data_IF_470822877590
#
_entry.id   IF_470822877590
#
_cell.length_a   1.000
_cell.length_b   1.000
_cell.length_c   1.000
_cell.angle_alpha   90.00
_cell.angle_beta   90.00
_cell.angle_gamma   90.00
#
_symmetry.space_group_name_H-M   'P 1'
#
loop_
_entity.id
_entity.type
_entity.pdbx_description
1 polymer ?
#
# COMPACT_ATOMS: atom_id res chain seq x y z
N UNK A 1 -28.19 7.55 -27.63
CA UNK A 1 -27.11 8.62 -28.76
C UNK A 1 -25.99 9.14 -27.60
N UNK A 2 -24.51 8.56 -27.42
CA UNK A 2 -23.86 9.31 -26.70
C UNK A 2 -22.49 8.50 -27.73
N UNK A 3 -21.74 9.50 -28.46
CA UNK A 3 -20.90 9.17 -29.48
C UNK A 3 -19.51 9.65 -28.71
N UNK A 4 -18.96 8.48 -28.01
CA UNK A 4 -17.35 7.97 -28.09
C UNK A 4 -16.44 8.47 -29.53
N UNK A 5 -15.61 9.03 -29.36
CA UNK A 5 -15.14 9.13 -30.58
C UNK A 5 -14.71 8.56 -31.07
N UNK A 6 -14.01 7.82 -32.46
CA UNK A 6 -13.98 6.73 -33.24
C UNK A 6 -12.23 6.46 -32.90
N UNK A 7 -11.67 7.88 -32.87
CA UNK A 7 -9.84 7.89 -32.46
C UNK A 7 -9.24 6.56 -31.30
N UNK A 8 -10.15 6.79 -30.11
CA UNK A 8 -9.67 6.00 -29.23
C UNK A 8 -10.35 4.81 -29.19
N UNK A 9 -10.79 3.67 -30.32
CA UNK A 9 -10.92 2.68 -30.42
C UNK A 9 -10.18 1.86 -31.32
N UNK A 10 -9.12 2.78 -32.30
CA UNK A 10 -8.40 2.51 -32.82
C UNK A 10 -6.86 2.25 -32.39
N UNK A 11 -6.27 3.15 -31.42
CA UNK A 11 -4.87 2.93 -30.98
C UNK A 11 -4.74 2.20 -30.22
N UNK A 12 -5.89 1.41 -29.39
CA UNK A 12 -5.87 -0.17 -29.14
C UNK A 12 -5.85 -1.45 -29.46
N UNK A 13 -6.57 -1.14 -30.85
CA UNK A 13 -6.90 -2.02 -31.35
C UNK A 13 -5.69 -1.98 -32.66
N UNK A 14 -4.86 -1.32 -32.83
CA UNK A 14 -3.64 -1.47 -33.65
C UNK A 14 -2.53 -2.07 -33.33
N UNK A 15 -1.96 -1.80 -31.83
CA UNK A 15 -0.71 -2.80 -31.38
C UNK A 15 -1.15 -4.02 -31.45
N UNK A 16 -1.81 -4.49 -30.49
CA UNK A 16 -2.33 -5.91 -30.08
C UNK A 16 -2.30 -6.69 -31.52
N UNK A 17 -3.02 -6.26 -32.77
CA UNK A 17 -3.13 -7.26 -34.06
C UNK A 17 -1.61 -7.35 -34.92
N UNK A 18 -1.38 -5.94 -35.10
CA UNK A 18 -0.05 -5.43 -36.24
C UNK A 18 1.57 -5.12 -35.20
N UNK A 19 1.47 -5.16 -33.68
CA UNK A 19 2.44 -5.11 -33.34
C UNK A 19 3.18 -6.19 -32.36
N UNK A 20 1.96 -6.84 -31.84
CA UNK A 20 2.23 -8.19 -31.02
C UNK A 20 2.61 -7.80 -29.93
N UNK A 21 2.50 -8.93 -28.76
CA UNK A 21 2.57 -8.81 -26.89
C UNK A 21 4.13 -7.76 -26.86
N UNK A 22 5.28 -7.96 -27.48
CA UNK A 22 6.00 -7.33 -27.36
C UNK A 22 6.15 -5.67 -27.70
N UNK A 23 5.66 -5.41 -28.10
CA UNK A 23 5.62 -3.82 -28.24
C UNK A 23 5.02 -3.69 -27.08
N UNK A 24 3.85 -4.08 -26.76
CA UNK A 24 2.79 -3.78 -25.72
C UNK A 24 3.81 -3.62 -23.89
N UNK A 25 4.57 -4.59 -24.03
CA UNK A 25 5.75 -4.62 -22.78
C UNK A 25 6.97 -3.52 -23.04
N UNK A 26 7.03 -3.62 -24.15
CA UNK A 26 7.94 -2.31 -24.74
C UNK A 26 7.68 -0.85 -24.19
N UNK A 27 6.24 -0.22 -24.71
CA UNK A 27 5.91 0.54 -24.01
C UNK A 27 5.00 1.01 -22.99
N UNK A 28 4.76 -0.07 -22.08
CA UNK A 28 4.56 -0.44 -20.78
C UNK A 28 5.58 0.49 -19.94
N UNK A 29 6.49 0.18 -20.34
CA UNK A 29 8.11 0.36 -19.59
C UNK A 29 8.91 1.36 -19.86
N UNK A 30 8.06 2.75 -20.84
CA UNK A 30 8.42 3.80 -21.12
C UNK A 30 8.18 4.58 -19.78
N UNK A 31 7.18 4.82 -19.40
CA UNK A 31 6.59 5.42 -18.02
C UNK A 31 7.83 4.93 -16.89
N UNK A 32 8.21 3.70 -17.09
CA UNK A 32 8.91 3.86 -15.73
C UNK A 32 10.78 4.06 -15.89
N UNK A 33 10.56 4.02 -17.30
CA UNK A 33 12.22 4.54 -17.93
C UNK A 33 12.42 6.01 -17.62
N UNK A 34 11.17 6.56 -17.84
CA UNK A 34 11.06 8.15 -17.33
C UNK A 34 11.20 8.40 -16.37
N UNK A 35 10.66 8.03 -15.59
CA UNK A 35 11.01 7.73 -13.56
C UNK A 35 12.36 8.13 -13.26
N UNK A 36 13.70 7.26 -13.92
CA UNK A 36 14.74 6.92 -14.00
C UNK A 36 15.80 7.94 -14.06
N UNK A 37 14.85 9.04 -15.08
CA UNK A 37 15.33 10.18 -15.38
C UNK A 37 14.70 11.15 -14.24
N UNK A 38 14.12 11.25 -13.38
CA UNK A 38 13.80 11.90 -12.09
C UNK A 38 14.88 11.50 -10.94
N UNK A 39 15.31 10.40 -10.59
CA UNK A 39 15.88 10.40 -9.57
C UNK A 39 17.40 11.19 -9.64
N UNK A 40 17.61 11.82 -10.80
CA UNK A 40 18.98 12.84 -10.92
C UNK A 40 18.31 14.34 -10.16
N UNK A 41 17.24 14.52 -10.46
CA UNK A 41 16.48 16.06 -10.09
C UNK A 41 15.82 15.48 -8.99
N UNK A 42 15.87 14.54 -8.09
CA UNK A 42 14.93 14.54 -6.39
C UNK A 42 16.30 14.57 -5.75
N UNK A 43 16.06 15.74 -4.80
CA UNK A 43 17.03 15.72 -3.68
C UNK A 43 17.07 14.65 -2.73
N UNK A 44 17.60 14.28 -1.74
CA UNK A 44 17.54 13.47 -0.98
C UNK A 44 16.54 13.40 0.63
N UNK A 45 16.29 13.03 1.15
CA UNK A 45 15.77 13.41 2.08
C UNK A 45 16.14 14.04 3.42
N UNK A 46 16.37 15.16 4.11
CA UNK A 46 17.22 15.79 4.73
C UNK A 46 17.05 15.00 6.26
N UNK A 47 16.07 14.00 6.32
CA UNK A 47 16.35 13.30 7.74
C UNK A 47 17.28 12.14 7.81
N UNK A 48 17.13 11.64 6.84
CA UNK A 48 18.25 10.47 6.24
C UNK A 48 19.71 11.03 6.57
N UNK A 49 19.69 12.73 5.87
CA UNK A 49 20.83 13.05 5.59
C UNK A 49 21.73 13.35 7.37
N UNK A 50 20.72 14.15 8.01
CA UNK A 50 20.94 13.73 9.49
C UNK A 50 21.60 12.79 10.17
N UNK A 51 20.31 11.32 10.12
CA UNK A 51 21.11 10.78 10.32
C UNK A 51 22.14 9.79 9.89
N UNK A 52 22.74 10.38 8.64
CA UNK A 52 24.03 9.62 8.07
C UNK A 52 24.89 10.79 8.98
N UNK A 53 24.39 11.74 9.74
CA UNK A 53 25.83 12.41 10.65
C UNK A 53 26.35 13.69 9.49
N UNK A 54 25.55 13.68 7.94
CA UNK A 54 25.69 14.85 7.21
C UNK A 54 24.66 16.07 6.95
N UNK A 55 24.71 16.90 8.05
CA UNK A 55 24.53 17.74 8.63
C UNK A 55 24.32 18.82 7.98
N UNK A 56 25.21 19.31 7.08
CA UNK A 56 25.55 20.32 6.41
C UNK A 56 23.99 19.68 4.72
N UNK A 57 24.74 19.02 4.50
CA UNK A 57 24.03 18.62 3.26
C UNK A 57 22.09 18.94 3.40
N UNK A 58 21.61 18.58 4.83
CA UNK A 58 20.29 18.49 4.93
C UNK A 58 20.26 19.83 5.12
N UNK A 59 20.72 20.95 5.84
CA UNK A 59 20.98 22.02 5.75
C UNK A 59 20.22 22.28 4.48
N UNK A 60 21.18 22.61 3.45
CA UNK A 60 20.96 22.75 1.38
C UNK A 60 19.96 22.23 1.37
N UNK A 61 19.53 21.08 1.56
CA UNK A 61 17.96 20.30 1.27
C UNK A 61 16.91 21.50 1.77
N UNK A 62 16.89 21.75 3.06
CA UNK A 62 15.69 22.43 3.65
C UNK A 62 15.87 23.59 3.46
N UNK A 63 16.71 24.54 2.90
CA UNK A 63 16.99 25.90 2.57
C UNK A 63 16.10 26.03 1.44
N UNK A 64 16.66 25.12 0.27
CA UNK A 64 15.98 24.87 -0.95
C UNK A 64 14.13 24.59 -1.02
N UNK A 65 14.16 23.85 0.30
CA UNK A 65 12.33 23.36 0.20
C UNK A 65 11.72 24.57 0.88
N UNK A 66 12.38 25.73 1.99
CA UNK A 66 11.85 26.59 2.31
C UNK A 66 11.84 27.76 1.29
N UNK A 67 13.03 27.94 0.73
CA UNK A 67 12.95 28.72 -0.24
C UNK A 67 11.46 28.85 -1.52
N UNK A 68 11.25 27.29 -1.90
CA UNK A 68 9.98 26.71 -2.50
C UNK A 68 9.17 27.11 -2.28
N UNK A 69 8.64 27.24 -0.47
CA UNK A 69 7.47 26.71 0.47
C UNK A 69 7.34 28.62 1.01
N UNK A 70 8.57 29.55 -0.14
CA UNK A 70 8.19 30.85 0.31
C UNK A 70 8.16 30.87 2.06
N UNK A 71 8.70 30.29 2.92
CA UNK A 71 9.27 30.16 4.43
C UNK A 71 10.70 30.57 4.70
N UNK A 72 10.94 31.11 5.63
CA UNK A 72 12.17 31.15 6.23
C UNK A 72 12.27 29.92 7.04
N UNK A 73 13.74 29.32 7.18
CA UNK A 73 13.90 28.17 8.16
C UNK A 73 13.98 29.11 9.51
N UNK A 74 13.11 28.11 10.62
CA UNK A 74 13.47 28.42 12.09
C UNK A 74 14.87 28.73 12.35
N UNK A 75 15.35 29.64 13.50
CA UNK A 75 16.80 30.43 13.77
C UNK A 75 16.79 28.56 14.74
N UNK A 76 17.80 27.95 14.56
CA UNK A 76 18.54 27.32 15.21
C UNK A 76 19.65 26.40 14.92
N UNK A 77 20.36 25.57 15.48
CA UNK A 77 21.30 24.24 14.82
C UNK A 77 20.49 23.04 14.67
N UNK A 78 20.93 22.41 13.79
CA UNK A 78 20.37 21.27 13.25
C UNK A 78 20.97 20.26 14.37
N UNK A 79 21.16 19.25 15.22
CA UNK A 79 21.25 18.57 15.91
C UNK A 79 20.74 17.48 15.62
N UNK A 80 21.49 16.35 15.48
CA UNK A 80 21.01 14.95 15.03
C UNK A 80 20.37 14.18 16.73
N UNK A 81 19.60 13.54 17.01
CA UNK A 81 18.86 13.12 18.12
C UNK A 81 20.34 11.69 18.69
N UNK A 82 21.24 11.29 17.78
CA UNK A 82 22.48 10.65 18.04
C UNK A 82 23.43 11.20 19.12
N UNK A 83 23.92 13.07 18.57
CA UNK A 83 24.40 13.55 19.37
C UNK A 83 23.59 14.25 20.79
N UNK A 84 22.54 14.36 20.53
CA UNK A 84 21.64 14.91 22.00
C UNK A 84 21.83 13.65 22.71
N UNK A 85 21.71 11.78 22.49
CA UNK A 85 22.26 11.38 23.33
C UNK A 85 23.35 11.20 24.10
N UNK A 86 24.64 11.32 23.11
CA UNK A 86 26.03 11.56 22.92
C UNK A 86 26.22 12.44 24.40
N UNK A 87 25.31 14.23 24.34
CA UNK A 87 25.60 15.28 25.10
C UNK A 87 24.63 14.86 26.49
N UNK A 88 23.55 14.10 26.23
CA UNK A 88 22.83 13.93 27.98
C UNK A 88 23.71 12.97 28.46
N UNK A 89 24.70 12.12 27.89
CA UNK A 89 25.60 10.79 28.32
C UNK A 89 26.87 11.79 29.22
N UNK A 90 27.53 12.59 28.26
CA UNK A 90 28.73 13.80 28.58
C UNK A 90 28.17 14.66 29.69
N UNK A 91 26.91 15.17 30.06
CA UNK A 91 26.43 16.07 30.50
C UNK A 91 25.22 15.51 31.48
N UNK A 92 25.80 14.70 32.92
CA UNK A 92 24.64 14.52 33.51
C UNK A 92 24.75 15.73 34.61
N UNK A 93 23.15 16.14 34.38
CA UNK A 93 22.53 17.16 35.48
C UNK A 93 23.30 16.62 36.94
N UNK A 94 23.61 17.49 37.60
CA UNK A 94 23.93 17.66 38.95
C UNK A 94 23.60 16.66 40.00
N UNK A 95 22.10 16.92 39.52
CA UNK A 95 20.76 15.81 40.36
C UNK A 95 21.15 14.31 40.11
N UNK A 96 22.18 14.00 39.20
CA UNK A 96 22.44 12.38 39.31
C UNK A 96 23.71 12.14 39.80
N UNK A 97 24.35 13.19 40.41
CA UNK A 97 25.38 13.13 41.26
C UNK A 97 25.16 12.53 42.79
N UNK A 98 24.05 11.76 42.67
CA UNK A 98 23.74 11.05 44.48
C UNK A 98 23.57 9.96 44.43
N UNK A 99 23.52 9.18 43.21
CA UNK A 99 23.28 7.94 42.80
C UNK A 99 24.98 7.35 42.36
N UNK A 100 25.91 7.32 43.27
CA UNK A 100 27.05 6.42 42.85
C UNK A 100 26.95 4.97 43.27
N UNK A 101 28.17 3.90 43.46
CA UNK A 101 28.22 3.53 41.67
C UNK A 101 28.22 1.91 41.50
N UNK A 102 27.71 1.49 40.76
CA UNK A 102 27.61 0.35 40.27
C UNK A 102 28.46 0.03 38.66
N UNK A 103 29.54 -0.12 38.73
CA UNK A 103 30.28 -0.49 37.15
C UNK A 103 30.41 -2.07 36.70
N UNK A 104 29.04 -1.35 35.61
CA UNK A 104 28.80 -2.81 34.67
C UNK A 104 29.54 -2.23 33.68
N UNK A 105 30.99 -2.43 33.03
CA UNK A 105 31.21 -2.35 31.65
C UNK A 105 30.37 -2.73 30.35
N UNK A 106 29.22 -1.95 30.36
CA UNK A 106 28.71 -2.44 28.92
C UNK A 106 29.93 -1.97 27.78
N UNK A 107 30.74 -3.24 27.33
CA UNK A 107 31.25 -3.07 26.34
C UNK A 107 30.35 -2.36 25.29
N UNK A 108 31.31 -1.15 24.39
CA UNK A 108 31.44 -0.56 23.04
C UNK A 108 31.06 -2.00 22.25
N UNK A 109 29.79 -1.73 21.60
CA UNK A 109 29.89 -2.43 20.12
C UNK A 109 30.24 -1.33 19.29
N UNK A 110 31.90 -1.26 18.89
CA UNK A 110 32.24 -0.67 17.98
C UNK A 110 31.80 -1.48 17.00
N UNK A 111 31.40 -0.55 15.76
CA UNK A 111 30.78 -1.59 14.59
C UNK A 111 29.47 -1.75 14.85
N UNK A 112 28.47 -0.73 13.95
CA UNK A 112 27.28 -1.63 12.93
C UNK A 112 27.89 -2.62 12.23
N UNK A 113 27.55 -4.00 12.81
CA UNK A 113 27.87 -4.93 11.87
C UNK A 113 26.56 -5.27 10.89
N UNK A 114 27.01 -4.54 9.99
CA UNK A 114 26.08 -4.83 8.57
C UNK A 114 25.11 -5.96 8.22
N UNK A 115 25.52 -6.93 8.80
CA UNK A 115 25.08 -8.71 8.71
C UNK A 115 23.79 -8.76 9.81
N UNK A 116 24.06 -8.04 10.99
CA UNK A 116 23.33 -8.51 12.47
C UNK A 116 21.77 -7.34 11.86
N UNK A 117 21.78 -6.52 11.25
CA UNK A 117 20.53 -5.47 11.54
C UNK A 117 19.53 -6.11 10.65
N UNK A 118 19.18 -7.43 9.72
CA UNK A 118 17.57 -7.81 9.60
C UNK A 118 16.94 -8.34 10.72
N UNK A 119 17.92 -9.27 11.28
CA UNK A 119 17.05 -9.92 12.40
C UNK A 119 16.69 -9.40 13.64
N UNK A 120 17.25 -8.09 13.98
CA UNK A 120 17.15 -7.31 15.09
C UNK A 120 16.23 -6.76 14.74
N UNK A 121 16.40 -6.53 13.60
CA UNK A 121 14.90 -5.21 13.03
C UNK A 121 13.48 -5.69 13.31
N UNK A 122 13.57 -7.17 13.15
CA UNK A 122 12.18 -7.88 13.43
C UNK A 122 11.93 -8.16 14.73
N UNK A 123 12.69 -8.51 15.05
CA UNK A 123 12.81 -8.44 16.69
C UNK A 123 12.15 -7.77 17.19
N UNK A 124 12.38 -5.98 16.70
CA UNK A 124 12.37 -5.05 16.99
C UNK A 124 10.69 -4.91 16.81
N UNK A 125 10.06 -5.16 15.46
CA UNK A 125 8.88 -5.06 15.36
C UNK A 125 7.95 -5.88 15.94
N UNK A 126 8.36 -7.02 15.95
CA UNK A 126 7.69 -8.04 17.23
C UNK A 126 7.55 -7.67 19.05
N UNK A 127 8.44 -6.36 18.98
CA UNK A 127 8.19 -6.31 20.40
C UNK A 127 7.10 -5.47 21.00
N UNK A 128 6.48 -5.90 22.36
CA UNK A 128 5.40 -6.50 22.84
C UNK A 128 4.69 -5.27 22.77
N UNK A 129 5.28 -3.91 22.80
CA UNK A 129 5.12 -2.38 21.92
C UNK A 129 4.43 -1.95 20.62
N UNK A 130 5.11 -2.83 19.68
CA UNK A 130 4.43 -2.49 18.26
C UNK A 130 3.83 -3.56 17.97
N UNK A 131 4.20 -5.19 18.46
CA UNK A 131 3.45 -6.02 18.10
C UNK A 131 2.14 -6.18 17.67
N UNK A 132 1.18 -5.90 18.44
CA UNK A 132 -0.15 -5.83 17.77
C UNK A 132 -0.82 -4.71 16.75
N UNK A 133 0.07 -3.93 16.84
CA UNK A 133 0.03 -2.78 15.35
C UNK A 133 0.68 -3.66 14.74
N UNK A 134 1.82 -3.90 14.09
CA UNK A 134 2.12 -4.94 13.14
C UNK A 134 1.87 -6.10 12.34
N UNK A 135 1.30 -6.94 13.44
CA UNK A 135 0.40 -8.12 12.77
C UNK A 135 -0.53 -7.67 12.37
N UNK A 136 -1.81 -6.49 12.97
CA UNK A 136 -2.95 -5.71 12.47
C UNK A 136 -2.44 -5.59 11.28
N UNK A 137 -1.59 -5.00 10.94
CA UNK A 137 -1.11 -4.24 9.63
C UNK A 137 -1.05 -5.11 8.51
N UNK A 138 0.10 -5.93 8.73
CA UNK A 138 0.57 -7.49 8.21
C UNK A 138 -0.87 -7.92 7.42
N UNK A 139 -1.70 -8.37 8.49
CA UNK A 139 -3.41 -8.91 8.05
C UNK A 139 -3.95 -7.90 7.32
N UNK A 140 -4.04 -6.11 7.32
CA UNK A 140 -4.44 -5.67 6.42
C UNK A 140 -4.17 -5.64 5.15
N UNK A 141 -2.53 -5.15 5.23
CA UNK A 141 -1.96 -5.38 3.75
C UNK A 141 -2.06 -7.43 3.28
N UNK A 142 -2.12 -8.10 3.62
CA UNK A 142 -2.62 -9.44 2.93
C UNK A 142 -3.96 -9.24 2.48
N UNK A 143 -5.33 -9.27 3.24
CA UNK A 143 -6.27 -9.00 2.91
C UNK A 143 -6.47 -8.22 1.35
N UNK A 144 -6.36 -6.56 1.77
CA UNK A 144 -6.04 -5.54 1.05
C UNK A 144 -5.20 -6.27 -0.56
N UNK A 145 -4.24 -6.82 -0.22
CA UNK A 145 -3.55 -7.34 -2.09
C UNK A 145 -4.52 -8.62 -2.17
N UNK A 146 -4.70 -9.35 -1.65
CA UNK A 146 -5.79 -10.47 -1.91
C UNK A 146 -6.90 -9.84 -2.84
N UNK A 147 -7.79 -8.96 -1.81
CA UNK A 147 -8.80 -8.33 -2.37
C UNK A 147 -8.59 -7.35 -3.99
N UNK A 148 -7.40 -6.58 -3.83
CA UNK A 148 -7.67 -5.81 -4.85
C UNK A 148 -7.29 -6.47 -6.57
N UNK A 149 -6.09 -7.80 -6.38
CA UNK A 149 -6.29 -8.71 -7.48
C UNK A 149 -7.53 -9.51 -7.69
N UNK A 150 -8.05 -9.79 -6.61
CA UNK A 150 -8.95 -10.97 -6.57
C UNK A 150 -10.44 -10.00 -7.39
N UNK A 151 -10.63 -8.73 -7.03
CA UNK A 151 -11.66 -8.00 -7.61
C UNK A 151 -11.33 -7.75 -9.24
N UNK A 152 -9.97 -7.68 -9.54
CA UNK A 152 -9.51 -7.72 -11.08
C UNK A 152 -9.38 -8.84 -11.64
N UNK A 153 -9.44 -10.41 -11.11
CA UNK A 153 -10.00 -11.26 -11.64
C UNK A 153 -11.20 -11.91 -11.70
N UNK A 154 -11.86 -11.51 -10.74
CA UNK A 154 -13.58 -11.66 -10.68
C UNK A 154 -13.80 -10.99 -11.67
N UNK A 155 -13.26 -9.79 -12.35
CA UNK A 155 -14.10 -8.83 -13.16
C UNK A 155 -14.09 -9.79 -14.66
N UNK A 156 -12.91 -10.36 -14.65
CA UNK A 156 -12.54 -11.61 -15.95
C UNK A 156 -13.37 -12.49 -15.71
N UNK A 157 -13.65 -13.55 -15.08
CA UNK A 157 -14.15 -14.72 -14.59
C UNK A 157 -15.39 -14.51 -14.55
N UNK A 158 -16.65 -13.83 -13.98
CA UNK A 158 -18.08 -12.89 -13.81
C UNK A 158 -18.65 -12.73 -15.31
N UNK A 159 -17.73 -11.91 -15.78
CA UNK A 159 -18.18 -11.61 -17.16
C UNK A 159 -17.81 -12.42 -18.42
N UNK A 160 -16.94 -13.35 -18.17
CA UNK A 160 -16.23 -14.66 -19.08
C UNK A 160 -17.41 -15.90 -19.28
N UNK A 161 -18.23 -15.83 -20.33
CA UNK A 161 -18.94 -17.06 -20.89
C UNK A 161 -19.06 -17.75 -19.67
N UNK A 162 -19.95 -18.00 -18.87
CA UNK A 162 -20.19 -18.95 -18.14
C UNK A 162 -19.58 -20.84 -18.68
N UNK A 163 -18.58 -21.31 -18.62
CA UNK A 163 -18.07 -22.85 -19.52
C UNK A 163 -19.15 -23.37 -17.84
N UNK A 164 -19.50 -23.03 -17.48
CA UNK A 164 -20.54 -23.98 -16.14
C UNK A 164 -21.94 -24.43 -16.39
N UNK A 165 -22.09 -23.30 -17.92
CA UNK A 165 -23.16 -23.73 -18.10
C UNK A 165 -23.39 -23.91 -19.28
N UNK A 166 -22.91 -24.62 -20.12
CA UNK A 166 -22.91 -25.58 -21.40
C UNK A 166 -22.50 -27.14 -21.36
N UNK A 167 -22.79 -28.15 -21.13
CA UNK A 167 -22.73 -29.20 -21.71
C UNK A 167 -24.57 -29.19 -22.67
N UNK A 168 -25.03 -28.09 -23.89
CA UNK A 168 -25.42 -28.69 -24.26
C UNK A 168 -25.22 -27.09 -25.79
N UNK A 169 -25.13 -27.33 -26.76
CA UNK A 169 -25.49 -26.34 -28.01
C UNK A 169 -23.66 -25.67 -27.85
N UNK A 170 -23.17 -25.91 -28.47
CA UNK A 170 -21.69 -25.16 -29.73
C UNK A 170 -22.57 -24.44 -30.46
N UNK A 171 -22.88 -23.51 -31.06
CA UNK A 171 -23.10 -23.02 -31.66
C UNK A 171 -22.27 -21.66 -32.17
N UNK A 172 -21.69 -21.39 -33.17
CA UNK A 172 -20.53 -20.49 -33.40
C UNK A 172 -21.00 -19.02 -32.91
N UNK A 173 -20.52 -18.21 -31.86
CA UNK A 173 -20.21 -16.73 -32.19
C UNK A 173 -19.19 -16.66 -31.60
N UNK A 174 -17.61 -16.39 -32.36
CA UNK A 174 -16.34 -15.66 -31.72
C UNK A 174 -17.16 -14.27 -30.92
N UNK A 175 -17.21 -14.11 -29.50
CA UNK A 175 -17.82 -13.20 -28.59
C UNK A 175 -16.73 -12.43 -28.15
N UNK A 176 -16.77 -11.35 -28.36
CA UNK A 176 -15.35 -10.42 -27.69
C UNK A 176 -15.12 -10.54 -26.52
N UNK A 177 -14.17 -11.38 -26.54
CA UNK A 177 -13.75 -11.92 -24.93
C UNK A 177 -13.70 -10.02 -24.32
N UNK A 178 -13.90 -10.09 -22.84
CA UNK A 178 -14.65 -9.19 -22.41
C UNK A 178 -13.97 -8.24 -21.77
N UNK A 179 -13.03 -7.50 -22.51
CA UNK A 179 -11.66 -6.57 -22.68
C UNK A 179 -12.38 -5.18 -22.24
N UNK A 180 -13.97 -4.64 -22.65
CA UNK A 180 -14.57 -3.90 -22.28
C UNK A 180 -14.99 -3.77 -21.26
N UNK A 181 -15.38 -4.57 -19.86
CA UNK A 181 -15.90 -5.03 -18.62
C UNK A 181 -14.35 -4.47 -17.83
N UNK A 182 -13.11 -5.15 -18.21
CA UNK A 182 -11.84 -5.06 -17.65
C UNK A 182 -11.88 -3.35 -18.27
N UNK A 183 -11.93 -2.61 -19.45
CA UNK A 183 -11.47 -1.22 -19.52
C UNK A 183 -12.53 -0.82 -18.78
N UNK A 184 -13.48 -1.04 -18.29
CA UNK A 184 -14.29 0.01 -17.66
C UNK A 184 -13.82 0.16 -15.68
N UNK A 185 -13.98 -1.25 -15.34
CA UNK A 185 -13.30 -2.12 -14.37
C UNK A 185 -12.22 -0.97 -13.73
N UNK A 186 -11.22 -1.25 -14.52
CA UNK A 186 -9.48 -0.41 -14.69
C UNK A 186 -9.84 1.10 -14.29
N UNK A 187 -10.90 1.79 -15.06
CA UNK A 187 -11.34 3.08 -14.89
C UNK A 187 -11.75 3.30 -13.38
N UNK A 188 -11.83 2.45 -12.38
CA UNK A 188 -12.40 2.68 -11.02
C UNK A 188 -10.97 3.45 -10.46
N UNK A 189 -9.75 2.78 -11.12
CA UNK A 189 -8.80 3.16 -9.90
C UNK A 189 -8.56 5.07 -9.75
N UNK A 190 -8.41 5.56 -10.96
CA UNK A 190 -8.75 6.92 -11.07
C UNK A 190 -9.70 7.92 -9.71
N UNK A 191 -11.02 7.57 -9.66
CA UNK A 191 -11.54 8.08 -8.75
C UNK A 191 -11.70 7.75 -7.18
N UNK A 192 -10.66 5.85 -7.14
CA UNK A 192 -10.31 5.32 -6.13
C UNK A 192 -9.23 6.69 -5.57
N UNK A 193 -8.29 6.76 -6.46
CA UNK A 193 -7.20 7.22 -5.84
C UNK A 193 -7.88 8.95 -5.48
N UNK A 194 -8.31 9.72 -6.15
CA UNK A 194 -9.07 10.65 -5.66
C UNK A 194 -9.97 10.73 -4.45
N UNK A 195 -10.68 9.78 -4.14
CA UNK A 195 -11.48 9.67 -3.17
C UNK A 195 -10.55 9.46 -1.84
N UNK A 196 -9.12 8.31 -2.39
CA UNK A 196 -8.56 8.54 -1.06
C UNK A 196 -7.80 9.57 -0.64
N UNK A 197 -7.40 10.72 -1.32
CA UNK A 197 -7.06 12.16 -0.80
C UNK A 197 -8.17 12.78 -0.01
N UNK A 198 -9.12 12.64 -0.68
CA UNK A 198 -9.97 13.69 0.26
C UNK A 198 -10.58 12.89 1.35
N UNK A 199 -10.49 11.67 1.39
CA UNK A 199 -10.60 10.98 2.80
C UNK A 199 -9.91 10.91 3.84
N UNK A 200 -8.49 10.61 3.38
CA UNK A 200 -7.42 10.67 4.65
C UNK A 200 -7.53 12.39 5.25
N UNK A 201 -7.65 13.39 3.84
CA UNK A 201 -7.49 14.25 5.02
C UNK A 201 -8.63 14.84 5.94
N UNK A 202 -10.35 14.65 5.02
CA UNK A 202 -11.13 14.74 6.25
C UNK A 202 -11.81 13.96 7.54
N UNK A 203 -11.72 12.85 7.14
CA UNK A 203 -11.72 11.64 8.16
C UNK A 203 -10.21 10.87 9.13
N UNK A 204 -9.64 11.27 8.42
CA UNK A 204 -8.45 10.59 9.40
C UNK A 204 -8.13 9.17 8.24
N UNK A 205 -6.72 8.26 8.90
CA UNK A 205 -6.68 7.05 7.88
C UNK A 205 -7.15 5.90 7.85
N UNK A 206 -7.35 5.70 9.63
CA UNK A 206 -8.11 4.30 10.34
C UNK A 206 -9.41 4.49 9.79
N UNK A 207 -10.46 5.72 10.33
CA UNK A 207 -11.98 5.73 10.06
C UNK A 207 -11.83 5.67 7.80
N UNK A 208 -11.45 5.95 7.11
CA UNK A 208 -11.58 5.93 5.65
C UNK A 208 -11.19 4.69 5.46
N UNK A 209 -10.13 4.11 5.87
CA UNK A 209 -9.85 2.83 5.12
C UNK A 209 -10.79 1.61 6.19
N UNK A 210 -11.48 1.84 7.10
CA UNK A 210 -12.40 0.80 8.08
C UNK A 210 -13.67 1.00 7.05
N UNK A 211 -14.13 2.46 6.91
CA UNK A 211 -15.64 2.19 6.17
C UNK A 211 -15.54 1.78 4.53
N UNK A 212 -14.26 2.14 3.73
CA UNK A 212 -14.26 1.96 2.58
C UNK A 212 -13.94 0.35 2.69
N UNK A 213 -13.45 -0.60 2.98
CA UNK A 213 -13.54 -1.73 3.50
C UNK A 213 -14.64 -2.25 3.67
N UNK A 214 -15.92 -1.81 4.75
CA UNK A 214 -17.41 -1.98 4.65
C UNK A 214 -18.25 -1.88 3.78
N UNK A 215 -17.97 -0.30 2.71
CA UNK A 215 -18.34 -0.21 1.56
C UNK A 215 -17.99 -1.44 0.51
N UNK A 216 -16.94 -1.76 0.39
CA UNK A 216 -16.68 -2.63 -0.18
C UNK A 216 -17.40 -3.73 0.19
N UNK A 217 -17.61 -4.67 0.87
CA UNK A 217 -18.35 -5.38 1.19
C UNK A 217 -19.89 -5.54 0.77
N UNK A 218 -20.52 -4.28 1.11
CA UNK A 218 -21.89 -4.55 0.73
C UNK A 218 -21.58 -4.29 -1.13
N UNK A 219 -20.82 -3.48 -1.75
CA UNK A 219 -20.58 -4.16 -3.12
C UNK A 219 -20.54 -5.18 -3.59
N UNK A 220 -19.94 -6.43 -2.72
CA UNK A 220 -19.65 -7.61 -2.98
C UNK A 220 -20.62 -8.22 -2.82
N UNK A 221 -21.33 -8.45 -1.36
CA UNK A 221 -22.07 -9.27 -1.41
C UNK A 221 -23.20 -9.85 -2.67
N UNK A 222 -23.86 -8.81 -3.13
CA UNK A 222 -24.86 -9.31 -3.87
C UNK A 222 -24.04 -10.54 -4.87
N UNK A 223 -22.83 -10.12 -5.50
CA UNK A 223 -22.29 -11.13 -6.53
C UNK A 223 -22.53 -12.90 -6.18
N UNK A 224 -23.15 -12.83 -4.91
CA UNK A 224 -22.82 -14.24 -4.47
C UNK A 224 -24.45 -14.85 -5.09
N UNK A 225 -25.13 -13.96 -5.93
CA UNK A 225 -25.88 -14.75 -6.51
C UNK A 225 -25.66 -14.00 -8.44
N UNK A 226 -26.46 -14.85 -9.01
CA UNK A 226 -26.00 -14.09 -10.96
C UNK A 226 -26.56 -13.25 -11.61
N UNK A 227 -26.48 -12.39 -11.07
CA UNK A 227 -26.35 -11.09 -11.57
C UNK A 227 -26.48 -10.83 -13.31
N UNK A 228 -27.17 -9.97 -13.71
CA UNK A 228 -27.01 -9.53 -14.80
C UNK A 228 -25.92 -8.37 -15.29
N UNK A 229 -24.82 -9.60 -16.69
CA UNK A 229 -23.55 -8.73 -16.74
C UNK A 229 -23.10 -7.22 -16.40
N UNK A 230 -24.24 -5.92 -16.86
CA UNK A 230 -24.16 -4.60 -16.22
C UNK A 230 -24.20 -4.12 -14.86
N UNK A 231 -24.85 -5.11 -14.44
CA UNK A 231 -24.80 -5.00 -12.82
C UNK A 231 -23.81 -5.69 -12.03
N UNK A 232 -23.30 -6.36 -12.47
CA UNK A 232 -21.94 -7.13 -12.07
C UNK A 232 -20.93 -6.24 -12.62
N UNK A 233 -20.76 -5.62 -13.52
CA UNK A 233 -20.01 -4.98 -14.19
C UNK A 233 -19.65 -3.73 -13.05
N UNK A 234 -21.14 -3.21 -12.98
CA UNK A 234 -21.25 -1.95 -11.95
C UNK A 234 -21.10 -2.17 -10.49
N UNK A 235 -21.74 -3.25 -9.55
CA UNK A 235 -21.06 -3.55 -8.57
C UNK A 235 -19.30 -3.65 -8.16
N UNK A 236 -18.89 -4.38 -9.31
CA UNK A 236 -17.39 -4.66 -9.13
C UNK A 236 -16.79 -3.21 -9.58
N UNK A 237 -17.21 -2.25 -10.18
CA UNK A 237 -16.53 -1.01 -10.42
C UNK A 237 -16.46 -0.42 -9.14
N UNK A 238 -17.83 -0.13 -8.23
CA UNK A 238 -17.46 0.54 -7.55
C UNK A 238 -16.69 -0.36 -6.25
N UNK A 239 -16.98 -1.79 -5.99
CA UNK A 239 -16.25 -2.21 -5.08
C UNK A 239 -14.49 -2.14 -5.91
N UNK A 240 -13.73 -1.83 -6.76
CA UNK A 240 -12.55 -1.48 -6.83
C UNK A 240 -12.10 0.02 -6.80
N UNK A 241 -13.07 0.51 -6.73
CA UNK A 241 -13.15 2.15 -6.05
C UNK A 241 -12.68 1.99 -4.66
N UNK A 242 -13.47 1.45 -3.54
CA UNK A 242 -13.52 0.96 -2.23
C UNK A 242 -12.09 0.51 -2.47
N UNK A 243 -11.48 -0.84 -2.81
CA UNK A 243 -10.35 -1.15 -2.31
C UNK A 243 -8.98 -0.70 -3.30
N UNK A 244 -9.26 0.24 -4.16
CA UNK A 244 -7.93 1.20 -4.47
C UNK A 244 -7.86 2.23 -3.48
N UNK A 245 -8.95 2.54 -3.04
CA UNK A 245 -8.60 3.60 -1.70
C UNK A 245 -8.18 3.14 -0.63
N UNK A 246 -8.79 2.17 -0.57
CA UNK A 246 -7.76 1.73 0.87
C UNK A 246 -6.76 1.14 1.08
N UNK A 247 -6.41 0.75 -0.83
CA UNK A 247 -4.93 0.07 -0.96
C UNK A 247 -3.80 1.51 -0.74
N UNK A 248 -4.28 2.44 -1.10
CA UNK A 248 -3.51 3.72 -1.28
C UNK A 248 -3.02 4.19 0.26
N UNK A 249 -4.18 3.93 1.44
CA UNK A 249 -4.30 4.72 2.58
C UNK A 249 -3.42 4.16 3.26
N UNK A 250 -3.23 2.54 2.83
CA UNK A 250 -2.59 1.89 3.86
C UNK A 250 -0.89 1.94 3.52
N UNK A 251 -0.71 2.21 2.42
CA UNK A 251 0.50 2.32 1.70
C UNK A 251 1.18 4.00 2.56
N UNK A 252 0.32 5.08 2.71
CA UNK A 252 0.51 5.97 3.73
C UNK A 252 0.48 6.03 5.13
N UNK A 253 -0.50 5.01 5.31
CA UNK A 253 -0.62 4.66 7.02
C UNK A 253 0.73 3.88 7.56
N UNK A 254 1.33 3.08 6.76
CA UNK A 254 2.19 1.68 7.06
C UNK A 254 3.67 3.24 7.48
N UNK A 255 3.86 3.74 6.49
CA UNK A 255 5.66 4.62 6.95
C UNK A 255 4.85 5.57 8.32
N UNK A 256 3.67 6.28 8.94
CA UNK A 256 3.16 6.97 9.86
C UNK A 256 3.54 6.02 11.13
N UNK A 257 3.24 4.91 10.83
CA UNK A 257 2.84 3.80 12.01
C UNK A 257 4.47 3.20 12.78
N UNK A 258 5.38 3.33 11.93
CA UNK A 258 6.49 2.80 12.57
C UNK A 258 7.46 3.98 12.37
N UNK A 259 8.05 3.46 14.20
CA UNK A 259 9.35 4.82 14.12
C UNK A 259 10.46 4.78 13.11
N UNK A 260 11.07 5.87 13.08
CA UNK A 260 12.00 6.00 11.54
C UNK A 260 13.03 4.71 11.80
N UNK A 261 13.47 4.46 12.43
CA UNK A 261 14.81 3.60 12.70
C UNK A 261 14.23 1.93 12.42
N UNK A 262 13.29 1.28 12.67
CA UNK A 262 12.63 0.25 11.93
C UNK A 262 11.50 0.75 10.62
N UNK A 263 11.41 1.74 10.13
CA UNK A 263 10.12 1.88 9.36
C UNK A 263 10.13 1.34 8.13
N UNK A 264 11.51 1.23 6.94
CA UNK A 264 11.61 0.90 5.91
C UNK A 264 11.29 -0.88 5.82
N UNK A 265 12.23 -0.97 6.79
CA UNK A 265 11.67 -2.54 7.13
C UNK A 265 10.69 -3.20 7.28
N UNK A 266 9.98 -2.43 8.20
CA UNK A 266 8.28 -2.71 8.85
C UNK A 266 7.24 -2.63 7.45
N UNK A 267 7.67 -1.62 6.76
CA UNK A 267 6.74 -1.63 5.38
C UNK A 267 6.96 -2.27 4.50
N UNK A 268 8.31 -2.70 4.18
CA UNK A 268 8.86 -3.43 3.40
C UNK A 268 8.51 -5.36 3.77
N UNK A 269 8.38 -5.76 4.79
CA UNK A 269 8.11 -6.92 5.58
C UNK A 269 6.21 -6.78 5.44
N UNK A 270 5.78 -5.77 6.07
CA UNK A 270 4.29 -5.93 5.43
C UNK A 270 4.20 -6.01 3.99
N UNK A 271 4.25 -5.05 3.28
CA UNK A 271 4.20 -5.23 1.69
C UNK A 271 4.43 -6.82 1.19
N UNK A 272 5.91 -7.22 1.35
CA UNK A 272 5.90 -8.93 1.00
C UNK A 272 4.58 -9.84 2.11
N UNK A 273 4.20 -9.01 3.10
CA UNK A 273 3.07 -10.46 3.38
C UNK A 273 1.97 -9.80 2.33
N UNK A 274 1.37 -8.85 1.96
CA UNK A 274 0.52 -8.67 0.84
C UNK A 274 0.48 -9.17 -0.23
N UNK A 275 1.60 -9.28 -0.74
CA UNK A 275 2.36 -10.08 -2.02
C UNK A 275 1.76 -11.75 -1.85
N UNK A 276 1.96 -12.27 -0.28
CA UNK A 276 1.66 -13.47 -0.14
C UNK A 276 0.18 -13.66 -0.61
N UNK A 277 -0.55 -12.38 -0.10
CA UNK A 277 -2.15 -12.57 -0.40
C UNK A 277 -2.42 -12.50 -2.17
N UNK A 278 -1.58 -11.80 -2.31
CA UNK A 278 -2.22 -12.15 -3.98
C UNK A 278 -1.30 -12.83 -5.32
N UNK A 279 -0.60 -13.77 -4.56
CA UNK A 279 -0.26 -15.04 -4.69
C UNK A 279 -1.30 -16.01 -4.39
N UNK A 280 -2.08 -16.16 -3.33
CA UNK A 280 -2.91 -16.82 -3.06
C UNK A 280 -4.00 -16.44 -3.79
N UNK A 281 -4.52 -15.42 -4.14
CA UNK A 281 -5.61 -14.80 -4.88
C UNK A 281 -6.10 -15.25 -5.93
N UNK A 282 -5.21 -15.74 -7.06
CA UNK A 282 -5.57 -16.03 -8.69
C UNK A 282 -6.06 -17.54 -7.95
N UNK A 283 -5.29 -18.20 -7.03
CA UNK A 283 -5.54 -20.11 -6.78
C UNK A 283 -7.40 -20.02 -6.58
N UNK A 284 -7.59 -19.30 -6.08
CA UNK A 284 -8.68 -18.93 -5.17
C UNK A 284 -10.01 -18.39 -5.84
N UNK A 285 -9.96 -17.02 -6.79
CA UNK A 285 -10.58 -16.43 -7.54
C UNK A 285 -10.62 -17.35 -9.08
N UNK A 286 -9.98 -17.99 -10.07
CA UNK A 286 -9.44 -18.89 -10.82
C UNK A 286 -10.16 -20.04 -10.56
N UNK A 287 -9.24 -20.81 -9.55
CA UNK A 287 -9.45 -21.98 -8.81
C UNK A 287 -11.24 -22.83 -8.57
N UNK A 288 -11.63 -21.87 -8.05
CA UNK A 288 -12.82 -21.99 -7.35
C UNK A 288 -13.89 -21.48 -8.61
N UNK A 289 -14.03 -20.71 -9.27
CA UNK A 289 -14.83 -20.24 -10.26
C UNK A 289 -14.71 -20.94 -11.43
N UNK A 290 -13.91 -21.48 -11.65
CA UNK A 290 -13.68 -22.65 -12.55
C UNK A 290 -14.22 -24.22 -12.47
N UNK A 291 -14.18 -24.02 -10.97
CA UNK A 291 -15.19 -24.86 -10.46
C UNK A 291 -16.07 -25.13 -10.39
N UNK A 292 -16.91 -24.00 -10.73
CA UNK A 292 -18.02 -23.82 -10.80
C UNK A 292 -19.14 -24.06 -9.36
N UNK A 293 -17.94 -23.16 -8.10
CA UNK A 293 -17.86 -22.85 -7.07
C UNK A 293 -17.80 -21.54 -7.08
N UNK A 294 -18.70 -20.23 -8.09
CA UNK A 294 -18.58 -19.02 -7.86
C UNK A 294 -18.81 -18.24 -6.34
N UNK A 295 -19.91 -18.92 -5.95
CA UNK A 295 -20.85 -18.12 -4.64
C UNK A 295 -19.75 -18.80 -3.94
N UNK A 296 -19.14 -19.56 -3.47
CA UNK A 296 -18.00 -20.07 -2.39
C UNK A 296 -16.67 -19.01 -2.39
N UNK A 297 -16.27 -18.40 -3.71
CA UNK A 297 -14.74 -17.65 -4.23
C UNK A 297 -16.05 -15.99 -3.61
N UNK A 298 -16.58 -15.76 -4.14
CA UNK A 298 -17.24 -14.55 -3.23
C UNK A 298 -17.72 -14.53 -1.86
N UNK A 299 -17.87 -15.21 -0.95
CA UNK A 299 -18.29 -15.79 -0.08
C UNK A 299 -16.59 -15.42 0.44
N UNK A 300 -15.72 -16.48 0.27
CA UNK A 300 -14.26 -16.20 0.95
C UNK A 300 -13.37 -14.70 0.67
N UNK A 301 -13.96 -14.29 -0.71
CA UNK A 301 -13.72 -12.47 -1.06
C UNK A 301 -14.03 -11.79 0.40
N UNK A 302 -15.16 -12.21 0.42
CA UNK A 302 -16.46 -11.48 1.77
C UNK A 302 -15.73 -11.37 2.98
N UNK A 303 -15.18 -12.77 3.62
CA UNK A 303 -14.83 -12.99 4.64
C UNK A 303 -13.28 -12.33 4.92
N UNK A 304 -12.52 -12.23 4.00
CA UNK A 304 -11.39 -11.51 4.14
C UNK A 304 -11.30 -9.96 4.08
N UNK A 305 -12.15 -9.35 2.82
CA UNK A 305 -12.44 -8.21 3.00
C UNK A 305 -12.91 -7.55 4.32
N UNK A 306 -13.91 -8.51 5.20
CA UNK A 306 -14.68 -7.83 6.24
C UNK A 306 -13.82 -8.14 7.36
N UNK A 307 -12.47 -9.02 7.84
CA UNK A 307 -11.59 -9.40 8.37
C UNK A 307 -10.73 -8.22 8.19
N UNK A 308 -10.40 -7.99 6.99
CA UNK A 308 -9.40 -6.70 7.20
C UNK A 308 -9.94 -5.40 7.47
N UNK A 309 -11.73 -5.24 7.32
CA UNK A 309 -11.87 -4.31 7.90
C UNK A 309 -12.10 -4.29 9.31
N UNK A 310 -11.84 -5.24 9.99
CA UNK A 310 -12.08 -5.28 11.70
C UNK A 310 -10.68 -4.97 12.19
N UNK A 311 -9.68 -5.66 10.90
CA UNK A 311 -8.18 -5.69 11.69
C UNK A 311 -8.23 -4.09 11.40
N UNK A 312 -8.25 -3.10 10.94
CA UNK A 312 -8.26 -1.97 11.01
C UNK A 312 -8.98 -1.09 11.98
N UNK A 313 -10.19 -1.36 12.53
CA UNK A 313 -10.79 -1.19 13.98
C UNK A 313 -10.13 -1.47 15.00
N UNK A 314 -9.51 -2.19 14.45
CA UNK A 314 -8.65 -2.49 16.17
C UNK A 314 -7.05 -1.82 16.07
N UNK A 315 -7.19 -1.31 15.15
CA UNK A 315 -5.70 -0.44 15.04
C UNK A 315 -5.46 0.59 16.33
N UNK A 316 -4.51 0.34 16.99
CA UNK A 316 -4.53 1.15 18.25
C UNK A 316 -4.26 2.89 18.36
N UNK A 317 -3.89 3.39 16.60
CA UNK A 317 -3.63 4.67 16.88
C UNK A 317 -3.92 5.27 15.45
N UNK A 318 -4.24 6.34 15.39
CA UNK A 318 -4.67 6.82 14.34
C UNK A 318 -3.77 8.16 14.34
N UNK A 319 -3.15 7.91 13.13
CA UNK A 319 -1.70 9.18 12.63
C UNK A 319 -1.93 10.24 11.76
N UNK A 320 -3.83 10.75 11.48
CA UNK A 320 -3.79 12.07 11.23
C UNK A 320 -3.18 13.47 12.12
N UNK A 321 -2.13 14.13 11.72
CA UNK A 321 -1.94 15.31 12.31
C UNK A 321 -0.91 15.26 13.60
N UNK A 322 -0.49 13.73 13.67
CA UNK A 322 0.85 13.43 14.22
C UNK A 322 2.21 13.93 14.39
N UNK A 323 2.97 13.90 15.11
CA UNK A 323 4.30 14.30 14.51
C UNK A 323 4.64 12.40 14.51
N UNK A 324 6.12 12.25 13.52
CA UNK A 324 6.58 10.89 13.01
C UNK A 324 7.51 10.79 14.29
N UNK A 325 7.31 9.88 15.03
CA UNK A 325 8.00 9.06 16.14
C UNK A 325 9.28 8.76 15.63
N UNK A 326 10.46 9.15 16.40
CA UNK A 326 11.96 8.81 15.76
C UNK A 326 12.99 7.52 16.77
N UNK A 327 12.17 7.37 17.82
CA UNK A 327 12.59 6.15 18.50
C UNK A 327 11.33 5.29 19.39
N UNK A 328 11.84 3.93 19.46
CA UNK A 328 11.24 3.27 20.23
C UNK A 328 11.58 3.16 21.81
N UNK A 329 10.50 3.88 22.41
CA UNK A 329 10.83 4.42 23.89
C UNK A 329 11.08 2.95 24.52
N UNK A 330 12.14 2.80 25.24
CA UNK A 330 12.63 1.16 25.39
C UNK A 330 11.77 0.95 26.73
#
# INVERSE_FOLDING_TARGET
MNTVSPEVKHSLQIVMPNLGWRWLLALSSLPTSFLLLFYKLTPESPRYLCLKGRTADAIEVLEKIARVNGRELPSGNLVSDHEIELQQIDNPSEDARLLSPTTNEIKHPLGMDSNLGGISSLSVLLSPKLARSTVLLWAVFFGNAFSYYGLVLLTTELNGHSKCMSHKLQTEKSEDVSYKSIFIASFAEIPGLLLSAVAVDKLGRKLSMSTMFFICCIFLLPLVFHLPEGLTTGLLFLARICITATFTIVYIYAPEMYPTSVRTTGVGIASSVGRIGGMICPLVAVGLVHGCHQTVAVLLFEIIVLLSGICVVFLPIETMGQELRDSVQV
#
